data_IF_311342193575
#
_entry.id   IF_311342193575
#
_cell.length_a   1.000
_cell.length_b   1.000
_cell.length_c   1.000
_cell.angle_alpha   90.00
_cell.angle_beta   90.00
_cell.angle_gamma   90.00
#
_symmetry.space_group_name_H-M   'P 1'
#
loop_
_entity.id
_entity.type
_entity.pdbx_description
1 polymer ?
#
# COMPACT_ATOMS: atom_id res chain seq x y z
N UNK A 1 -15.90 -28.49 15.15
CA UNK A 1 -15.82 -29.02 13.99
C UNK A 1 -14.30 -27.87 13.85
N UNK A 2 -13.29 -28.41 13.68
CA UNK A 2 -11.88 -27.70 13.21
C UNK A 2 -11.98 -26.33 12.68
N UNK A 3 -13.51 -26.19 11.80
CA UNK A 3 -13.75 -24.70 11.32
C UNK A 3 -14.14 -23.26 12.38
N UNK A 4 -14.30 -24.17 14.00
CA UNK A 4 -14.83 -22.98 14.67
C UNK A 4 -13.17 -22.75 15.77
N UNK A 5 -12.70 -23.75 15.83
CA UNK A 5 -11.04 -23.39 16.24
C UNK A 5 -10.46 -22.30 15.28
N UNK A 6 -10.31 -22.94 14.04
CA UNK A 6 -9.40 -21.72 13.12
C UNK A 6 -10.14 -20.09 13.27
N UNK A 7 -11.74 -20.39 13.07
CA UNK A 7 -12.43 -18.76 13.26
C UNK A 7 -11.68 -18.54 14.47
N UNK A 8 -11.79 -18.80 15.33
CA UNK A 8 -11.37 -18.14 17.24
C UNK A 8 -10.15 -17.84 16.72
N UNK A 9 -8.81 -18.68 16.10
CA UNK A 9 -7.63 -18.38 16.36
C UNK A 9 -7.56 -17.22 15.14
N UNK A 10 -8.31 -17.22 13.73
CA UNK A 10 -8.22 -16.03 13.34
C UNK A 10 -8.33 -14.99 13.93
N UNK A 11 -9.49 -14.74 14.39
CA UNK A 11 -9.85 -13.16 15.52
C UNK A 11 -8.99 -12.66 16.17
N UNK A 12 -8.36 -13.82 17.25
CA UNK A 12 -7.15 -13.78 18.59
C UNK A 12 -5.94 -13.48 17.52
N UNK A 13 -5.66 -13.74 16.45
CA UNK A 13 -4.52 -12.82 15.07
C UNK A 13 -4.75 -11.99 14.92
N UNK A 14 -5.40 -11.21 14.53
CA UNK A 14 -5.95 -10.11 13.75
C UNK A 14 -6.04 -9.35 14.93
N UNK A 15 -6.70 -9.23 16.23
CA UNK A 15 -6.62 -8.91 17.40
C UNK A 15 -4.96 -8.66 17.98
N UNK A 16 -4.53 -9.57 17.73
CA UNK A 16 -3.18 -9.07 18.34
C UNK A 16 -2.20 -8.72 17.09
N UNK A 17 -2.09 -8.70 15.84
CA UNK A 17 -1.73 -7.90 14.81
C UNK A 17 -1.90 -6.79 15.02
N UNK A 18 -3.35 -6.28 14.73
CA UNK A 18 -3.51 -4.89 14.91
C UNK A 18 -3.49 -4.00 16.07
N UNK A 19 -2.83 -4.67 17.51
CA UNK A 19 -2.84 -3.91 18.63
C UNK A 19 -1.27 -4.25 18.96
N UNK A 20 -0.05 -4.65 18.31
CA UNK A 20 0.95 -4.50 18.10
C UNK A 20 1.94 -4.87 17.03
N UNK A 21 1.31 -4.88 16.00
CA UNK A 21 2.12 -4.78 14.52
C UNK A 21 1.82 -3.18 13.96
N UNK A 22 2.32 -2.43 14.40
CA UNK A 22 2.39 -1.02 13.67
C UNK A 22 2.71 -1.62 12.02
N UNK A 23 1.80 -1.42 11.26
CA UNK A 23 1.85 -1.73 9.51
C UNK A 23 3.18 -1.05 9.52
N UNK A 24 3.23 -2.03 8.33
CA UNK A 24 5.22 -1.52 8.12
C UNK A 24 4.83 -0.33 7.59
N UNK A 25 5.96 0.78 7.99
CA UNK A 25 5.90 1.61 7.46
C UNK A 25 6.40 2.03 5.98
N UNK A 26 5.99 1.23 5.89
CA UNK A 26 6.15 1.30 3.64
C UNK A 26 6.80 2.15 3.59
N UNK A 27 8.14 2.84 3.17
CA UNK A 27 8.09 3.79 2.52
C UNK A 27 7.20 4.20 1.41
N UNK A 28 7.04 5.76 1.06
CA UNK A 28 6.05 5.75 -0.18
C UNK A 28 6.64 5.53 -1.14
N UNK A 29 8.10 5.22 -1.72
CA UNK A 29 9.00 4.43 -2.61
C UNK A 29 8.53 2.95 -2.56
N UNK A 30 8.73 2.20 -1.34
CA UNK A 30 7.86 0.49 -1.36
C UNK A 30 6.61 0.61 -1.63
N UNK A 31 5.71 1.78 -1.46
CA UNK A 31 4.46 1.48 -1.48
C UNK A 31 4.54 1.47 -2.93
N UNK A 32 4.86 2.23 -3.84
CA UNK A 32 4.83 2.59 -5.05
C UNK A 32 5.47 1.60 -5.79
N UNK A 33 7.11 1.43 -5.48
CA UNK A 33 7.43 0.07 -6.46
C UNK A 33 6.42 -1.21 -6.36
N UNK A 34 5.99 -1.40 -5.15
CA UNK A 34 5.24 -2.79 -4.64
C UNK A 34 3.95 -2.59 -5.92
N UNK A 35 3.20 -1.62 -5.85
CA UNK A 35 1.92 -1.60 -7.11
C UNK A 35 2.14 -1.05 -8.40
N UNK A 36 3.65 -0.76 -8.68
CA UNK A 36 4.25 -0.92 -10.12
C UNK A 36 4.81 -2.22 -10.17
N UNK A 37 5.09 -3.30 -9.85
CA UNK A 37 5.74 -4.34 -9.43
C UNK A 37 4.70 -5.47 -9.22
N UNK A 38 3.39 -5.01 -8.43
CA UNK A 38 2.38 -6.16 -8.33
C UNK A 38 1.20 -5.98 -9.30
N UNK A 39 1.33 -4.76 -10.47
CA UNK A 39 0.19 -4.78 -11.31
C UNK A 39 0.72 -4.66 -12.72
N UNK A 40 2.20 -4.71 -12.64
CA UNK A 40 2.47 -4.50 -13.97
C UNK A 40 2.26 -2.99 -14.50
N UNK A 41 2.33 -1.98 -13.73
CA UNK A 41 2.37 -0.78 -13.80
C UNK A 41 3.11 0.19 -14.49
N UNK A 42 3.55 0.66 -15.45
CA UNK A 42 4.58 1.86 -16.18
C UNK A 42 4.06 3.19 -15.33
N UNK A 43 5.21 4.63 -15.06
CA UNK A 43 4.84 5.32 -14.90
C UNK A 43 4.13 6.27 -15.31
N UNK A 44 4.00 6.17 -16.80
CA UNK A 44 2.59 6.78 -17.39
C UNK A 44 1.10 6.44 -16.84
N UNK A 45 1.41 4.85 -16.26
CA UNK A 45 -0.51 4.25 -15.76
C UNK A 45 -0.47 5.20 -14.26
N UNK A 46 0.04 5.68 -13.98
CA UNK A 46 0.29 5.99 -12.75
C UNK A 46 -0.18 7.55 -12.81
N UNK A 47 -0.76 8.30 -13.94
CA UNK A 47 -0.93 9.85 -14.29
C UNK A 47 -2.59 9.60 -14.20
N UNK A 48 -3.30 8.34 -13.79
CA UNK A 48 -4.60 8.95 -13.23
C UNK A 48 -4.18 9.47 -11.94
N UNK A 49 -3.49 9.17 -10.79
CA UNK A 49 -3.17 9.05 -9.75
C UNK A 49 -2.53 10.66 -9.16
N UNK A 50 -1.36 10.89 -10.56
CA UNK A 50 -0.42 11.99 -10.23
C UNK A 50 -0.47 12.66 -11.27
N UNK A 51 -0.42 14.10 -11.09
CA UNK A 51 -0.38 14.94 -11.99
C UNK A 51 0.64 15.20 -13.66
N UNK A 52 1.90 14.57 -12.86
CA UNK A 52 3.12 14.69 -13.90
C UNK A 52 3.42 13.45 -13.59
N UNK A 53 4.64 12.90 -14.56
CA UNK A 53 5.94 12.14 -14.49
C UNK A 53 6.96 12.64 -13.41
N UNK A 54 7.15 13.20 -13.39
CA UNK A 54 8.28 14.31 -12.62
C UNK A 54 7.99 14.02 -11.25
N UNK A 55 6.50 14.20 -10.81
CA UNK A 55 6.48 13.95 -9.57
C UNK A 55 6.39 12.48 -8.75
N UNK A 56 5.84 11.21 -9.90
CA UNK A 56 6.00 9.99 -9.51
C UNK A 56 7.82 9.33 -9.20
N UNK A 57 8.37 10.26 -10.36
CA UNK A 57 9.78 10.07 -10.48
C UNK A 57 10.63 10.34 -8.94
N UNK A 58 10.36 11.53 -8.54
CA UNK A 58 10.55 12.06 -7.44
C UNK A 58 10.54 11.49 -6.39
N UNK A 59 9.55 10.90 -6.19
CA UNK A 59 9.05 9.90 -4.92
C UNK A 59 9.66 8.79 -5.07
N UNK A 60 9.81 8.01 -6.00
CA UNK A 60 10.87 7.01 -6.65
C UNK A 60 12.04 6.83 -6.03
N UNK A 61 12.88 8.08 -6.22
CA UNK A 61 13.81 8.38 -6.05
C UNK A 61 14.36 9.50 -4.73
N UNK A 62 12.91 9.62 -3.84
CA UNK A 62 12.66 9.44 -2.24
C UNK A 62 13.04 10.85 -2.27
N UNK A 63 13.03 12.01 -2.96
CA UNK A 63 13.49 13.32 -3.37
C UNK A 63 12.06 14.29 -2.80
N UNK A 64 11.00 13.54 -2.84
CA UNK A 64 9.37 13.75 -1.72
C UNK A 64 8.90 12.50 -1.70
N UNK A 65 7.88 13.09 -0.64
CA UNK A 65 7.07 11.94 0.05
C UNK A 65 5.26 12.63 -0.61
N UNK A 66 4.92 11.03 -0.60
CA UNK A 66 3.26 11.10 -0.52
C UNK A 66 2.42 12.76 -0.09
N UNK A 67 1.72 13.42 -0.52
CA UNK A 67 0.94 13.86 -0.02
C UNK A 67 -0.63 13.02 0.91
N UNK A 68 -1.33 13.49 1.32
CA UNK A 68 -1.99 12.59 2.18
C UNK A 68 -3.38 12.53 1.13
N UNK A 69 -3.43 13.18 0.06
CA UNK A 69 -4.12 12.58 -0.70
C UNK A 69 -3.93 11.72 -1.99
N UNK A 70 -2.82 11.78 -1.99
CA UNK A 70 -1.44 10.60 -2.97
C UNK A 70 -1.62 9.28 -2.12
N UNK A 71 -1.39 9.43 -1.29
CA UNK A 71 -1.57 8.27 0.00
C UNK A 71 -2.30 7.68 -0.20
N UNK A 72 -3.90 8.32 0.13
CA UNK A 72 -5.01 7.67 0.25
C UNK A 72 -5.60 7.23 -1.23
N UNK A 73 -5.23 7.56 -2.36
CA UNK A 73 -5.45 7.14 -3.74
C UNK A 73 -4.79 5.70 -4.06
N UNK A 74 -3.54 5.84 -3.44
CA UNK A 74 -2.28 4.97 -3.59
C UNK A 74 -2.82 3.34 -3.01
N UNK A 75 -2.72 3.82 -1.53
CA UNK A 75 -3.62 3.01 -1.13
C UNK A 75 -4.64 2.17 -1.41
N UNK A 76 -6.18 3.10 -1.65
CA UNK A 76 -7.12 2.59 -2.30
C UNK A 76 -7.03 1.82 -3.41
N UNK A 77 -5.90 2.26 -4.04
CA UNK A 77 -5.84 1.11 -5.66
C UNK A 77 -4.91 -0.27 -5.16
N UNK A 78 -4.39 -0.09 -4.35
CA UNK A 78 -3.88 -1.18 -3.48
C UNK A 78 -4.69 -2.23 -2.80
N UNK A 79 -5.99 -1.65 -2.12
CA UNK A 79 -6.51 -2.60 -1.26
C UNK A 79 -8.36 -3.14 -1.76
N UNK A 80 -8.24 -2.25 -3.65
CA UNK A 80 -8.80 -3.09 -4.47
C UNK A 80 -8.73 -4.39 -4.81
N UNK A 81 -8.83 -5.23 -4.75
CA UNK A 81 -8.73 -6.82 -5.07
C UNK A 81 -9.46 -6.73 -7.14
#
# INVERSE_FOLDING_TARGET
>A
DDQDYLRVLGMLVYEYEEKNEQFPELTDRELLQTLMEDYNLKISDLLGIFQEEEVILDILNGKRKLNAQETFKVRSALLMP
#
